data_IF_852811240966
#
_entry.id   IF_852811240966
#
_cell.length_a   1.000
_cell.length_b   1.000
_cell.length_c   1.000
_cell.angle_alpha   90.00
_cell.angle_beta   90.00
_cell.angle_gamma   90.00
#
_symmetry.space_group_name_H-M   'P 1'
#
loop_
_entity.id
_entity.type
_entity.pdbx_description
1 polymer ?
#
# COMPACT_ATOMS: atom_id res chain seq x y z
N UNK A 1 32.61 2.63 -2.70
CA UNK A 1 33.14 1.73 -2.03
C UNK A 1 33.60 2.19 -0.81
N UNK A 2 34.29 3.74 -0.56
CA UNK A 2 34.58 4.07 0.40
C UNK A 2 33.84 4.07 1.83
N UNK A 3 32.28 4.14 1.54
CA UNK A 3 31.57 3.97 2.66
C UNK A 3 31.57 2.79 3.29
N UNK A 4 31.40 1.63 2.53
CA UNK A 4 30.96 0.02 2.93
C UNK A 4 32.21 -0.39 2.45
N UNK A 5 33.42 -0.34 2.80
CA UNK A 5 34.49 -1.55 2.25
C UNK A 5 34.31 -2.98 2.47
N UNK A 6 34.16 -4.28 1.52
CA UNK A 6 33.71 -5.57 1.98
C UNK A 6 32.16 -5.92 1.27
N UNK A 7 31.56 -4.92 1.20
CA UNK A 7 30.07 -4.61 1.33
C UNK A 7 29.69 -5.27 -0.53
N UNK A 8 29.29 -6.70 -0.46
CA UNK A 8 28.72 -7.36 -1.99
C UNK A 8 27.48 -6.59 -2.58
N UNK A 9 27.74 -5.57 -3.05
CA UNK A 9 26.50 -5.02 -3.81
C UNK A 9 25.96 -5.46 -5.14
N UNK A 10 24.63 -5.70 -5.47
CA UNK A 10 24.43 -6.12 -6.49
C UNK A 10 23.06 -4.99 -6.60
N UNK A 11 22.93 -5.07 -8.19
CA UNK A 11 22.29 -3.75 -8.41
C UNK A 11 20.66 -4.66 -9.66
N UNK A 12 20.06 -4.53 -9.20
CA UNK A 12 18.19 -5.04 -10.07
C UNK A 12 17.40 -3.81 -10.43
N UNK A 13 17.80 -3.82 -11.86
CA UNK A 13 16.66 -3.07 -12.97
C UNK A 13 16.46 -3.07 -13.87
N UNK A 14 15.20 -3.19 -14.53
CA UNK A 14 15.03 -3.56 -15.73
C UNK A 14 15.79 -4.28 -16.94
N UNK A 15 17.06 -3.59 -16.78
CA UNK A 15 17.79 -3.87 -17.90
C UNK A 15 19.23 -4.91 -17.38
N UNK A 16 19.70 -4.77 -16.34
CA UNK A 16 20.09 -6.18 -15.48
C UNK A 16 19.28 -7.52 -15.44
N UNK A 17 17.78 -7.28 -15.57
CA UNK A 17 16.90 -8.65 -16.13
C UNK A 17 16.84 -9.23 -17.18
N UNK A 18 17.28 -8.25 -18.26
CA UNK A 18 17.05 -8.97 -19.61
C UNK A 18 17.26 -10.00 -20.18
N UNK A 19 18.29 -10.61 -19.62
CA UNK A 19 19.02 -11.76 -19.60
C UNK A 19 17.68 -13.01 -19.37
N UNK A 20 17.69 -14.32 -20.02
CA UNK A 20 16.65 -15.45 -19.55
C UNK A 20 17.58 -15.79 -18.45
N UNK A 21 16.74 -16.30 -17.01
CA UNK A 21 17.83 -16.55 -16.22
C UNK A 21 18.20 -15.33 -15.43
N UNK A 22 18.76 -14.62 -15.31
CA UNK A 22 19.41 -13.30 -15.15
C UNK A 22 18.82 -12.93 -13.97
N UNK A 23 18.08 -12.88 -13.58
CA UNK A 23 16.70 -12.19 -12.83
C UNK A 23 16.47 -13.40 -11.39
N UNK A 24 16.47 -14.48 -11.88
CA UNK A 24 16.77 -15.93 -11.18
C UNK A 24 18.14 -15.98 -10.44
N UNK A 25 19.08 -16.00 -11.23
CA UNK A 25 20.69 -16.03 -10.81
C UNK A 25 21.08 -15.18 -9.51
N UNK A 26 20.22 -13.78 -9.91
CA UNK A 26 20.76 -12.89 -8.91
C UNK A 26 19.76 -13.16 -7.08
N UNK A 27 18.66 -13.13 -7.54
CA UNK A 27 17.75 -13.75 -6.31
C UNK A 27 18.68 -14.44 -5.91
N UNK A 28 18.81 -15.66 -6.39
CA UNK A 28 19.64 -16.88 -5.85
C UNK A 28 21.22 -16.41 -4.84
N UNK A 29 21.39 -15.58 -5.63
CA UNK A 29 23.12 -15.00 -4.86
C UNK A 29 22.29 -14.21 -3.78
N UNK A 30 21.51 -13.40 -3.82
CA UNK A 30 20.69 -13.00 -2.86
C UNK A 30 20.29 -13.52 -1.64
N UNK A 31 19.42 -14.80 -2.05
CA UNK A 31 18.92 -15.86 -0.97
C UNK A 31 20.18 -16.51 -0.72
N UNK A 32 21.35 -16.77 -0.96
CA UNK A 32 22.53 -17.61 -0.78
C UNK A 32 23.72 -16.41 0.66
N UNK A 33 22.84 -15.55 0.25
CA UNK A 33 23.43 -14.26 0.92
C UNK A 33 24.83 -13.77 0.36
N UNK A 34 24.84 -14.08 -1.12
CA UNK A 34 26.31 -13.52 -1.71
C UNK A 34 26.47 -12.07 -2.16
N UNK A 35 25.21 -11.84 -1.41
CA UNK A 35 25.07 -10.07 -1.81
C UNK A 35 24.36 -9.92 -0.13
N UNK A 36 25.09 -8.73 0.13
CA UNK A 36 24.83 -7.80 1.05
C UNK A 36 23.91 -6.73 0.91
N UNK A 37 23.69 -5.98 -0.08
CA UNK A 37 22.79 -4.94 -0.27
C UNK A 37 22.38 -5.19 -1.93
N UNK A 38 21.21 -4.85 -1.75
CA UNK A 38 20.23 -5.07 -3.36
C UNK A 38 19.79 -3.70 -3.43
N UNK A 39 20.47 -3.08 -4.50
CA UNK A 39 20.05 -1.49 -4.92
C UNK A 39 19.03 -1.67 -6.04
N UNK A 40 18.02 -1.48 -6.21
CA UNK A 40 16.61 -1.87 -7.51
C UNK A 40 16.20 -0.95 -7.70
N UNK A 41 15.20 -0.70 -9.02
CA UNK A 41 14.02 0.00 -8.41
C UNK A 41 12.71 -0.28 -8.39
N UNK A 42 11.42 -0.12 -8.13
CA UNK A 42 10.18 -0.52 -7.63
C UNK A 42 9.76 -1.83 -8.62
N UNK A 43 11.07 -2.71 -9.45
CA UNK A 43 10.77 -3.56 -9.29
C UNK A 43 11.36 -4.97 -8.23
N UNK A 44 12.51 -5.11 -7.46
CA UNK A 44 12.45 -5.47 -6.08
C UNK A 44 11.50 -6.36 -5.46
N UNK A 45 10.28 -5.73 -5.31
CA UNK A 45 9.19 -5.64 -4.82
C UNK A 45 8.56 -6.32 -5.14
N UNK A 46 7.96 -6.64 -6.44
CA UNK A 46 7.22 -7.78 -6.65
C UNK A 46 7.67 -9.19 -7.11
N UNK A 47 6.61 -10.05 -6.31
CA UNK A 47 6.90 -11.36 -6.88
C UNK A 47 7.80 -12.25 -5.95
N UNK A 48 9.04 -11.62 -5.69
CA UNK A 48 9.87 -12.40 -4.96
C UNK A 48 9.95 -12.27 -3.53
N UNK A 49 10.37 -13.30 -2.61
CA UNK A 49 10.32 -13.38 -0.98
C UNK A 49 11.60 -13.17 -0.67
N UNK A 50 12.26 -12.29 -0.22
CA UNK A 50 13.61 -12.11 0.35
C UNK A 50 13.50 -12.16 2.00
N UNK A 51 13.58 -13.40 2.83
CA UNK A 51 13.81 -13.81 4.06
C UNK A 51 14.84 -13.29 4.64
N UNK A 52 15.79 -12.87 4.35
CA UNK A 52 17.29 -12.73 4.95
C UNK A 52 17.25 -11.38 4.70
N UNK A 53 16.31 -10.20 4.39
CA UNK A 53 16.28 -8.87 4.46
C UNK A 53 15.42 -8.41 5.72
N UNK A 54 16.54 -7.51 6.08
CA UNK A 54 16.56 -7.03 7.89
C UNK A 54 16.03 -5.18 7.58
N UNK A 55 16.57 -5.10 6.58
CA UNK A 55 16.39 -3.63 6.25
C UNK A 55 16.16 -2.87 5.05
N UNK A 56 14.92 -2.31 4.58
CA UNK A 56 14.69 -1.95 3.56
C UNK A 56 15.08 0.01 3.99
N UNK A 57 15.62 0.06 2.77
CA UNK A 57 15.57 1.66 2.73
C UNK A 57 15.32 2.32 1.78
N UNK A 58 14.12 3.09 1.56
CA UNK A 58 13.84 4.12 0.72
C UNK A 58 14.01 5.22 0.48
N UNK A 59 14.95 5.87 -0.74
CA UNK A 59 16.26 6.35 -0.78
C UNK A 59 15.11 7.65 -1.70
N UNK A 60 14.59 9.03 -0.64
CA UNK A 60 13.97 9.87 -2.02
C UNK A 60 12.69 9.10 -2.60
N UNK A 61 11.80 8.98 -1.60
CA UNK A 61 10.57 8.88 -2.49
C UNK A 61 9.34 9.67 -2.68
N UNK A 62 10.33 11.30 -2.80
CA UNK A 62 9.61 12.39 -2.62
C UNK A 62 9.15 12.50 -4.49
N UNK A 63 9.94 12.36 -5.01
CA UNK A 63 9.40 11.89 -6.53
C UNK A 63 8.24 11.15 -6.76
N UNK A 64 7.95 10.64 -5.93
CA UNK A 64 6.94 9.70 -6.34
C UNK A 64 5.67 9.78 -5.61
N UNK A 65 6.25 11.07 -4.27
CA UNK A 65 4.87 11.49 -3.43
C UNK A 65 4.00 12.63 -4.34
N UNK A 66 5.17 13.25 -5.38
CA UNK A 66 4.66 14.99 -5.90
C UNK A 66 4.47 14.53 -7.05
N UNK A 67 4.14 12.87 -7.82
CA UNK A 67 4.13 12.65 -9.30
C UNK A 67 3.13 13.40 -9.91
N UNK A 68 2.67 13.63 -11.13
CA UNK A 68 1.52 14.23 -11.47
C UNK A 68 0.01 13.46 -11.72
N UNK A 69 -0.43 12.16 -10.78
CA UNK A 69 -0.78 11.22 -10.91
C UNK A 69 -1.67 12.23 -9.21
N UNK A 70 -3.08 12.18 -9.31
CA UNK A 70 -3.48 12.65 -7.78
C UNK A 70 -3.36 11.34 -7.10
N UNK A 71 -3.14 10.16 -7.24
CA UNK A 71 -3.48 8.65 -6.59
C UNK A 71 -1.38 8.78 -5.72
N UNK A 72 -0.50 9.62 -6.31
CA UNK A 72 0.57 9.36 -6.14
C UNK A 72 0.96 9.02 -4.84
N UNK A 73 -0.32 9.61 -3.59
CA UNK A 73 0.62 9.62 -2.50
C UNK A 73 -0.62 7.81 -1.89
N UNK A 74 -1.09 7.56 -2.57
CA UNK A 74 -1.77 6.28 -1.78
C UNK A 74 -0.93 4.93 -2.79
N UNK A 75 -0.37 5.67 -4.03
CA UNK A 75 0.27 4.52 -4.59
C UNK A 75 1.70 4.40 -3.69
N UNK A 76 2.31 5.68 -3.43
CA UNK A 76 3.69 5.35 -2.59
C UNK A 76 3.34 4.60 -1.36
N UNK A 77 2.30 5.22 -0.85
CA UNK A 77 2.03 4.26 0.56
C UNK A 77 1.89 2.88 0.75
N UNK A 78 1.06 2.00 -0.50
CA UNK A 78 0.78 1.32 -0.87
C UNK A 78 3.01 0.29 -1.30
N UNK A 79 3.13 1.39 -2.14
CA UNK A 79 4.54 0.78 -2.61
C UNK A 79 5.57 0.50 -0.79
N UNK A 80 5.49 1.34 -0.13
CA UNK A 80 6.27 1.47 1.20
C UNK A 80 5.49 0.25 2.18
N UNK A 81 4.39 0.28 1.72
CA UNK A 81 3.71 -0.67 2.45
C UNK A 81 3.95 -2.04 2.49
N UNK A 82 4.11 -2.46 1.06
CA UNK A 82 4.73 -3.92 0.34
C UNK A 82 6.06 -3.97 0.89
N UNK A 83 6.79 -3.01 0.31
CA UNK A 83 8.31 -3.28 0.85
C UNK A 83 8.73 -3.57 2.09
N UNK A 84 7.92 -2.79 3.39
CA UNK A 84 8.08 -2.80 4.56
C UNK A 84 7.58 -4.46 5.04
N UNK A 85 6.46 -4.86 4.32
CA UNK A 85 6.42 -6.16 4.47
C UNK A 85 7.17 -7.21 3.73
N UNK A 86 8.28 -7.26 2.67
CA UNK A 86 9.26 -7.59 2.74
C UNK A 86 10.36 -8.28 3.81
N UNK A 87 10.58 -7.45 4.55
CA UNK A 87 11.00 -7.30 5.55
C UNK A 87 10.59 -8.15 7.06
N UNK A 88 11.64 -9.29 7.64
CA UNK A 88 11.10 -10.07 8.85
C UNK A 88 9.88 -11.11 8.33
N UNK A 89 10.00 -11.34 7.35
CA UNK A 89 8.87 -12.98 7.37
C UNK A 89 9.41 -13.82 8.02
N UNK A 90 10.63 -13.86 8.40
CA UNK A 90 10.86 -15.21 9.33
C UNK A 90 10.78 -14.58 10.82
N UNK A 91 9.60 -15.59 11.68
CA UNK A 91 9.58 -15.23 13.01
C UNK A 91 11.04 -14.65 13.61
N UNK A 92 12.17 -15.49 14.00
CA UNK A 92 13.27 -15.01 14.24
C UNK A 92 13.96 -14.12 14.04
N UNK A 93 13.37 -13.06 13.16
CA UNK A 93 14.12 -12.09 13.17
C UNK A 93 12.76 -11.04 12.62
N UNK A 94 11.78 -11.46 13.16
CA UNK A 94 10.40 -10.04 13.01
C UNK A 94 10.53 -8.84 13.80
N UNK A 95 11.90 -9.26 14.82
CA UNK A 95 11.76 -7.94 15.82
C UNK A 95 12.95 -7.30 15.63
N UNK A 96 13.58 -7.69 14.37
CA UNK A 96 15.15 -6.77 13.88
C UNK A 96 14.94 -5.52 12.57
N UNK A 97 13.71 -5.95 11.83
CA UNK A 97 13.41 -5.88 10.66
C UNK A 97 13.16 -3.79 10.59
N UNK A 98 13.61 -2.98 9.75
CA UNK A 98 13.57 -2.09 9.90
C UNK A 98 12.74 -1.28 8.35
N UNK A 99 12.29 -0.43 8.41
CA UNK A 99 12.04 0.68 7.13
C UNK A 99 12.60 2.17 7.59
N UNK A 100 13.83 2.29 6.66
CA UNK A 100 14.07 3.67 6.62
C UNK A 100 13.84 4.10 5.62
N UNK A 101 13.56 5.69 5.99
CA UNK A 101 12.80 6.42 4.55
C UNK A 101 13.51 7.96 4.67
N UNK A 102 14.25 8.42 3.62
CA UNK A 102 14.77 9.18 3.33
C UNK A 102 14.14 10.05 2.43
N UNK A 103 13.41 11.11 3.29
CA UNK A 103 12.72 12.71 2.67
C UNK A 103 12.54 13.38 3.07
N UNK A 104 12.54 14.69 2.95
CA UNK A 104 12.59 16.43 2.74
C UNK A 104 11.19 16.99 3.42
N UNK A 105 10.30 16.03 3.56
CA UNK A 105 9.00 16.42 3.70
C UNK A 105 8.28 15.19 4.82
N UNK A 106 9.39 14.79 6.00
CA UNK A 106 9.07 13.89 7.28
C UNK A 106 7.06 14.57 7.74
N UNK A 107 6.76 15.31 7.66
CA UNK A 107 5.45 15.71 8.04
C UNK A 107 4.91 15.07 7.57
N UNK A 108 4.52 15.15 6.20
CA UNK A 108 3.75 14.60 4.99
C UNK A 108 2.72 13.84 5.70
N UNK A 109 1.65 13.60 5.82
CA UNK A 109 0.42 12.91 6.47
C UNK A 109 0.76 11.40 6.33
N UNK A 110 1.08 10.82 4.78
CA UNK A 110 1.67 9.61 4.63
C UNK A 110 2.21 9.05 5.40
N UNK A 111 3.43 9.28 5.55
CA UNK A 111 4.73 8.70 6.72
C UNK A 111 3.88 9.27 8.41
N UNK A 112 3.36 9.62 8.59
CA UNK A 112 2.73 9.06 9.85
C UNK A 112 1.47 7.84 9.89
N UNK A 113 0.35 8.27 8.81
CA UNK A 113 -0.31 7.06 8.45
C UNK A 113 0.58 5.46 8.18
N UNK A 114 1.74 5.69 7.50
CA UNK A 114 2.24 4.48 7.51
C UNK A 114 2.99 3.63 8.27
N UNK A 115 3.36 4.96 9.65
CA UNK A 115 3.71 4.00 10.66
C UNK A 115 2.83 3.70 11.60
N UNK A 116 1.24 3.87 11.88
CA UNK A 116 0.07 3.03 11.94
C UNK A 116 -0.22 2.13 11.24
N UNK A 117 0.77 1.96 10.15
CA UNK A 117 -0.42 0.83 8.70
C UNK A 117 -1.60 0.90 8.41
N UNK A 118 -2.05 2.02 8.52
CA UNK A 118 -3.53 2.60 8.53
C UNK A 118 -3.92 2.95 7.20
N UNK A 119 -3.86 2.37 6.24
CA UNK A 119 -4.46 2.55 4.60
C UNK A 119 -5.69 3.14 4.67
N UNK A 120 -6.25 2.81 5.81
CA UNK A 120 -8.27 3.14 5.34
C UNK A 120 -8.31 4.33 5.87
N UNK A 121 -8.00 5.20 6.80
CA UNK A 121 -7.83 6.26 7.68
C UNK A 121 -6.89 7.09 6.48
N UNK A 122 -6.34 6.65 5.97
CA UNK A 122 -5.42 7.94 4.86
C UNK A 122 -6.16 7.86 4.08
N UNK A 123 -6.70 6.76 2.94
CA UNK A 123 -7.48 6.98 1.58
C UNK A 123 -8.55 7.66 2.43
N UNK A 124 -9.28 7.43 3.19
CA UNK A 124 -10.33 8.37 3.45
C UNK A 124 -9.68 10.15 3.83
N UNK A 125 -8.59 10.65 3.96
CA UNK A 125 -8.39 11.85 4.29
C UNK A 125 -7.77 12.49 2.91
N UNK A 126 -7.51 12.05 2.49
CA UNK A 126 -6.94 11.82 0.90
C UNK A 126 -7.99 12.57 0.15
N UNK A 127 -9.27 11.33 0.04
CA UNK A 127 -10.56 11.52 -0.43
C UNK A 127 -11.09 12.94 -0.05
N UNK A 128 -11.32 13.70 1.09
CA UNK A 128 -11.91 14.32 1.53
C UNK A 128 -11.07 15.80 1.26
N UNK A 129 -10.03 15.72 0.80
CA UNK A 129 -9.35 16.76 0.65
C UNK A 129 -9.59 16.88 -0.75
N UNK A 130 -9.32 15.59 -1.55
CA UNK A 130 -10.00 16.40 -3.28
C UNK A 130 -11.16 16.92 -3.37
N UNK A 131 -11.80 16.37 -2.55
CA UNK A 131 -13.63 16.60 -2.61
C UNK A 131 -13.37 18.38 -2.34
N UNK A 132 -12.67 19.16 -1.51
CA UNK A 132 -12.54 20.54 -1.34
C UNK A 132 -11.96 20.72 -2.36
N UNK A 133 -11.35 20.35 -3.09
CA UNK A 133 -10.95 21.49 -4.26
C UNK A 133 -11.92 21.18 -5.54
N UNK A 134 -11.46 22.61 -6.50
CA UNK A 134 -12.56 23.37 -7.24
C UNK A 134 -12.86 22.04 -7.99
N UNK A 135 -13.64 22.29 -8.80
CA UNK A 135 -14.50 20.75 -9.83
C UNK A 135 -13.66 20.93 -10.67
N UNK A 136 -12.31 21.76 -11.17
CA UNK A 136 -11.87 22.18 -12.53
C UNK A 136 -10.14 21.16 -12.30
N UNK A 137 -10.01 21.04 -10.63
CA UNK A 137 -9.20 20.37 -10.28
C UNK A 137 -9.17 19.34 -10.02
N UNK A 138 -10.62 18.42 -9.99
CA UNK A 138 -10.48 17.55 -10.13
C UNK A 138 -10.59 16.29 -11.04
N UNK A 139 -10.05 14.96 -10.92
CA UNK A 139 -9.96 14.03 -11.76
C UNK A 139 -11.12 13.40 -12.60
N UNK A 140 -11.24 13.02 -14.06
CA UNK A 140 -12.58 12.76 -14.88
C UNK A 140 -12.61 11.73 -13.83
N UNK A 141 -14.21 11.38 -13.54
CA UNK A 141 -14.91 10.31 -12.47
C UNK A 141 -15.29 10.93 -11.31
N UNK A 142 -14.15 11.99 -10.90
CA UNK A 142 -14.85 12.40 -9.21
C UNK A 142 -16.07 12.77 -9.04
N UNK A 143 -16.69 13.37 -10.12
CA UNK A 143 -18.22 13.68 -10.46
C UNK A 143 -19.11 12.53 -10.48
N UNK A 144 -18.53 11.69 -10.60
CA UNK A 144 -19.72 9.74 -11.12
C UNK A 144 -19.90 9.49 -9.93
N UNK A 145 -19.26 9.73 -8.52
CA UNK A 145 -19.44 8.94 -7.30
C UNK A 145 -20.50 10.08 -6.48
N UNK A 146 -20.82 11.12 -6.96
CA UNK A 146 -21.59 12.29 -6.13
C UNK A 146 -23.33 11.42 -6.21
N UNK A 147 -23.39 10.60 -7.33
CA UNK A 147 -24.71 10.39 -8.27
C UNK A 147 -25.54 9.02 -7.25
N UNK A 148 -24.53 7.90 -6.59
CA UNK A 148 -24.46 7.06 -5.96
C UNK A 148 -25.09 7.43 -4.52
N UNK A 149 -25.97 8.09 -4.26
CA UNK A 149 -26.61 8.58 -3.19
C UNK A 149 -27.07 7.21 -2.09
N UNK A 150 -26.14 7.26 -0.86
CA UNK A 150 -26.26 5.91 -0.25
C UNK A 150 -28.08 6.35 0.63
N UNK A 151 -28.92 5.84 -0.54
CA UNK A 151 -29.79 5.46 -0.10
C UNK A 151 -29.79 4.09 1.24
N UNK A 152 -29.64 4.56 2.77
CA UNK A 152 -29.97 3.50 3.59
C UNK A 152 -31.51 3.26 3.31
N UNK A 153 -31.13 1.75 2.89
CA UNK A 153 -32.65 1.32 3.02
C UNK A 153 -32.84 1.06 4.01
N UNK A 154 -33.47 1.65 5.38
CA UNK A 154 -34.32 0.89 6.29
C UNK A 154 -35.52 1.11 6.00
N UNK A 155 -36.48 0.38 5.27
CA UNK A 155 -38.00 0.51 5.06
C UNK A 155 -38.05 -0.44 3.83
N UNK A 156 -39.45 -1.02 3.87
CA UNK A 156 -39.83 -2.17 3.31
C UNK A 156 -39.56 -3.57 4.37
N UNK A 157 -40.55 -4.38 4.61
CA UNK A 157 -42.15 -4.63 4.25
C UNK A 157 -42.65 -5.53 5.18
N UNK A 158 -44.25 -4.76 5.21
CA UNK A 158 -44.97 -5.56 5.99
C UNK A 158 -45.38 -7.17 5.48
N UNK A 159 -45.69 -7.83 6.69
CA UNK A 159 -46.72 -9.15 6.80
C UNK A 159 -48.02 -8.43 7.63
N UNK A 160 -49.01 -8.74 6.63
CA UNK A 160 -50.44 -8.75 7.06
C UNK A 160 -50.43 -9.93 8.00
N UNK A 161 -50.76 -10.05 9.60
CA UNK A 161 -51.03 -10.87 10.25
C UNK A 161 -52.99 -10.54 10.51
N UNK A 162 -53.49 -11.09 9.49
CA UNK A 162 -55.04 -10.91 9.65
C UNK A 162 -55.44 -11.86 11.08
N UNK A 163 -56.10 -10.59 11.78
CA UNK A 163 -56.97 -10.93 13.42
C UNK A 163 -58.23 -11.86 12.66
N UNK A 164 -58.01 -13.11 13.42
CA UNK A 164 -59.27 -14.25 13.41
C UNK A 164 -59.17 -14.22 14.79
N UNK A 165 -59.41 -13.34 15.55
CA UNK A 165 -60.46 -13.12 16.28
C UNK A 165 -62.19 -13.86 16.38
N UNK A 166 -62.27 -15.03 16.69
CA UNK A 166 -63.74 -15.28 16.71
C UNK A 166 -64.39 -14.80 17.50
N UNK A 167 -65.59 -14.33 17.54
CA UNK A 167 -66.56 -14.00 18.64
C UNK A 167 -67.26 -15.78 18.92
N UNK A 168 -67.34 -15.96 19.77
CA UNK A 168 -68.18 -16.87 20.51
C UNK A 168 -69.76 -16.13 21.00
N UNK A 169 -70.57 -16.54 20.77
CA UNK A 169 -72.01 -16.49 21.30
C UNK A 169 -72.80 -17.07 20.32
N UNK A 170 -73.33 -18.59 20.86
CA UNK A 170 -74.74 -18.69 21.60
C UNK A 170 -75.96 -18.68 20.78
N UNK A 171 -76.77 -19.71 20.26
CA UNK A 171 -77.70 -20.12 20.72
C UNK A 171 -77.71 -21.45 20.00
#
# INVERSE_FOLDING_TARGET
AELLPGARIARLDADTARGKGALESKLAEVHAGDVDILVGTQMVTKGHDFRRITLVVAVNPDSALFASDFRAPERLFALLMQAAGRAGRVAADAGRSEMWVQTWHPTHPLYAALKTHDFAAFATSQLAERERRPAALQPPGAAARRGAGCRRGHGLAESRRRDRRRPARRR
#
